data_IF_058982536395
#
_entry.id   IF_058982536395
#
_cell.length_a   1.000
_cell.length_b   1.000
_cell.length_c   1.000
_cell.angle_alpha   90.00
_cell.angle_beta   90.00
_cell.angle_gamma   90.00
#
_symmetry.space_group_name_H-M   'P 1'
#
loop_
_entity.id
_entity.type
_entity.pdbx_description
1 polymer ?
#
# COMPACT_ATOMS: atom_id res chain seq x y z
N UNK A 1 -4.27 7.47 -4.00
CA UNK A 1 -5.24 6.54 -2.36
C UNK A 1 -4.80 7.44 -1.35
N UNK A 2 -5.33 8.03 -0.89
CA UNK A 2 -5.79 8.27 0.65
C UNK A 2 -6.39 7.20 1.25
N UNK A 3 -6.42 7.16 2.69
CA UNK A 3 -7.63 6.31 3.53
C UNK A 3 -8.10 7.39 3.96
N UNK A 4 -9.60 7.64 4.04
CA UNK A 4 -10.66 8.53 4.62
C UNK A 4 -10.31 8.31 5.96
N UNK A 5 -11.04 9.99 6.84
CA UNK A 5 -10.54 9.85 8.29
C UNK A 5 -11.54 8.57 8.94
N UNK A 6 -13.04 7.79 8.77
CA UNK A 6 -13.43 7.10 8.47
C UNK A 6 -12.67 5.50 8.84
N UNK A 7 -12.17 5.32 7.93
CA UNK A 7 -11.31 4.15 7.80
C UNK A 7 -9.88 4.03 8.58
N UNK A 8 -9.54 5.03 8.81
CA UNK A 8 -8.27 5.44 9.98
C UNK A 8 -8.53 5.31 11.07
N UNK A 9 -9.62 5.71 11.22
CA UNK A 9 -10.33 5.46 13.01
C UNK A 9 -10.42 4.16 12.97
N UNK A 10 -11.57 3.50 12.31
CA UNK A 10 -11.44 1.82 12.21
C UNK A 10 -10.21 0.97 12.36
N UNK A 11 -9.15 1.44 11.46
CA UNK A 11 -7.83 0.92 11.63
C UNK A 11 -7.25 1.30 12.99
N UNK A 12 -7.52 2.79 13.39
CA UNK A 12 -7.05 2.69 14.95
C UNK A 12 -7.44 1.80 16.43
N UNK A 13 -9.03 2.19 16.04
CA UNK A 13 -9.76 1.15 17.13
C UNK A 13 -9.29 0.03 16.84
N UNK A 14 -9.23 -0.77 15.62
CA UNK A 14 -9.10 -2.22 15.78
C UNK A 14 -7.89 -2.34 15.94
N UNK A 15 -6.57 -1.60 16.10
CA UNK A 15 -5.35 -2.23 16.88
C UNK A 15 -5.26 -1.41 17.93
N UNK A 16 -6.04 -0.43 18.69
CA UNK A 16 -6.17 -0.13 19.94
C UNK A 16 -6.78 -0.84 21.28
N UNK A 17 -6.34 -1.92 21.25
CA UNK A 17 -7.23 -3.27 21.78
C UNK A 17 -7.58 -2.82 23.58
N UNK A 18 -6.13 -2.21 24.11
CA UNK A 18 -6.84 -2.01 25.37
C UNK A 18 -6.89 -0.46 25.72
N UNK A 19 -7.67 0.50 24.49
CA UNK A 19 -8.24 2.04 24.84
C UNK A 19 -7.68 2.40 25.32
N UNK A 20 -6.24 2.67 25.09
CA UNK A 20 -5.46 3.85 25.63
C UNK A 20 -5.35 5.23 25.26
N UNK A 21 -5.86 5.10 23.82
CA UNK A 21 -5.69 6.23 22.87
C UNK A 21 -4.00 6.41 22.16
N UNK A 22 -3.49 4.94 22.32
CA UNK A 22 -1.98 4.85 22.04
C UNK A 22 -1.96 3.72 21.24
N UNK A 23 -1.18 3.18 20.37
CA UNK A 23 -0.85 2.00 19.74
C UNK A 23 0.80 1.62 20.06
N UNK A 24 0.70 0.33 20.73
CA UNK A 24 1.93 0.26 20.91
C UNK A 24 2.54 -1.28 20.21
N UNK A 25 4.11 -1.74 20.38
CA UNK A 25 4.55 -2.97 19.21
C UNK A 25 3.59 -3.86 19.07
N UNK A 26 2.81 -4.84 20.08
CA UNK A 26 1.90 -5.65 19.96
C UNK A 26 1.09 -5.57 19.34
N UNK A 27 0.26 -4.33 19.85
CA UNK A 27 -0.81 -3.46 19.26
C UNK A 27 -1.04 -3.37 17.34
N UNK A 28 -0.02 -2.62 17.24
CA UNK A 28 0.30 -2.69 16.20
C UNK A 28 0.23 -3.98 15.00
N UNK A 29 0.78 -5.10 15.26
CA UNK A 29 0.13 -6.29 14.88
C UNK A 29 -0.93 -6.62 14.15
N UNK A 30 -1.76 -6.71 15.00
CA UNK A 30 -2.92 -6.78 14.56
C UNK A 30 -3.40 -5.40 13.39
N UNK A 31 -3.53 -3.83 14.01
CA UNK A 31 -3.59 -3.01 12.88
C UNK A 31 -2.85 -3.28 11.74
N UNK A 32 -1.64 -4.22 11.38
CA UNK A 32 -0.79 -4.13 10.44
C UNK A 32 -1.56 -5.17 9.77
N UNK A 33 -2.33 -6.59 10.06
CA UNK A 33 -3.29 -7.36 9.56
C UNK A 33 -4.65 -6.74 8.55
N UNK A 34 -4.76 -5.73 9.87
CA UNK A 34 -6.15 -5.59 8.69
C UNK A 34 -6.02 -4.19 7.60
N UNK A 35 -4.87 -3.31 7.90
CA UNK A 35 -4.43 -2.45 6.90
C UNK A 35 -3.90 -3.44 5.77
N UNK A 36 -3.26 -4.74 5.56
CA UNK A 36 -3.01 -5.26 4.40
C UNK A 36 -4.16 -5.95 3.87
N UNK A 37 -6.04 -5.84 4.38
CA UNK A 37 -6.75 -6.46 4.28
C UNK A 37 -7.32 -5.02 3.46
N UNK A 38 -7.76 -3.82 4.18
CA UNK A 38 -8.09 -2.89 3.51
C UNK A 38 -7.30 -2.63 2.12
N UNK A 39 -6.37 -2.39 2.09
CA UNK A 39 -5.66 -2.17 1.15
C UNK A 39 -5.32 -3.70 -0.14
N UNK A 40 -6.34 -4.44 0.38
CA UNK A 40 -6.14 -5.79 -0.57
C UNK A 40 -7.41 -4.94 -1.19
N UNK A 41 -8.64 -5.01 -0.96
CA UNK A 41 -10.10 -4.23 -1.11
C UNK A 41 -9.64 -3.50 -2.13
N UNK A 42 -8.51 -1.96 -1.46
CA UNK A 42 -8.15 -1.14 -2.69
C UNK A 42 -8.06 -1.69 -3.65
N UNK A 43 -6.86 -2.46 -3.46
CA UNK A 43 -6.07 -3.14 -4.79
C UNK A 43 -6.57 -3.06 -5.52
N UNK A 44 -7.37 -4.51 -5.28
CA UNK A 44 -8.73 -5.34 -6.38
C UNK A 44 -9.40 -4.03 -7.56
N UNK A 45 -9.87 -2.67 -6.82
CA UNK A 45 -10.63 -2.17 -7.60
C UNK A 45 -9.77 -1.39 -7.98
N UNK A 46 -8.13 -0.79 -8.29
CA UNK A 46 -7.18 -0.67 -8.89
C UNK A 46 -6.46 -1.56 -9.69
N UNK A 47 -6.40 -2.52 -9.55
CA UNK A 47 -6.24 -3.68 -10.40
C UNK A 47 -7.48 -3.62 -11.57
N UNK A 48 -8.39 -3.51 -11.37
CA UNK A 48 -9.95 -3.86 -12.53
C UNK A 48 -9.47 -2.36 -13.28
N UNK A 49 -9.08 -1.37 -12.20
CA UNK A 49 -9.28 0.08 -13.16
C UNK A 49 -7.57 -0.15 -14.08
N UNK A 50 -6.57 -0.71 -14.02
CA UNK A 50 -4.85 -0.64 -14.40
C UNK A 50 -4.77 -1.97 -15.19
N UNK A 51 -5.55 -2.83 -15.13
CA UNK A 51 -5.33 -4.23 -15.58
C UNK A 51 -6.17 -3.93 -16.74
N UNK A 52 -5.58 -3.51 -18.01
CA UNK A 52 -5.58 -3.29 -19.42
C UNK A 52 -5.77 -4.85 -19.65
N UNK A 53 -4.81 -5.97 -20.05
CA UNK A 53 -5.32 -6.68 -20.30
C UNK A 53 -6.30 -7.90 -19.87
N UNK A 54 -6.49 -7.54 -19.18
CA UNK A 54 -7.56 -8.33 -18.11
C UNK A 54 -7.06 -9.60 -17.97
N UNK A 55 -5.76 -9.84 -17.64
CA UNK A 55 -5.28 -11.30 -16.89
C UNK A 55 -5.69 -11.49 -15.35
N UNK A 56 -6.01 -10.62 -14.91
CA UNK A 56 -6.11 -10.37 -13.12
C UNK A 56 -5.32 -10.38 -12.55
N UNK A 57 -4.20 -9.77 -13.09
CA UNK A 57 -2.82 -9.38 -12.44
C UNK A 57 -2.62 -8.51 -12.94
N UNK A 58 -1.39 -7.80 -11.92
CA UNK A 58 -1.25 -6.38 -12.27
C UNK A 58 0.65 -6.39 -12.96
N UNK A 59 0.72 -6.89 -14.51
CA UNK A 59 2.27 -6.50 -14.74
C UNK A 59 3.07 -5.21 -14.77
N UNK A 60 4.01 -5.06 -14.81
CA UNK A 60 5.04 -4.27 -14.41
C UNK A 60 4.31 -3.02 -15.34
N UNK A 61 4.20 -3.12 -16.46
CA UNK A 61 3.59 -2.13 -17.33
C UNK A 61 2.79 -1.59 -17.14
N UNK A 62 1.87 -2.03 -16.01
CA UNK A 62 0.23 -1.64 -15.53
C UNK A 62 0.54 -0.77 -13.95
N UNK A 63 1.53 -1.27 -13.49
CA UNK A 63 2.09 -1.27 -11.94
C UNK A 63 2.67 0.43 -12.05
N UNK A 64 3.75 0.72 -13.08
CA UNK A 64 3.97 1.99 -13.76
C UNK A 64 2.92 3.24 -13.51
N UNK A 65 1.96 2.94 -14.34
CA UNK A 65 1.11 3.97 -14.21
C UNK A 65 0.20 4.22 -13.14
N UNK A 66 0.11 2.90 -12.10
CA UNK A 66 -0.84 2.84 -11.15
C UNK A 66 0.13 3.46 -9.93
N UNK A 67 1.22 3.56 -10.12
CA UNK A 67 2.57 3.96 -8.94
C UNK A 67 2.50 5.32 -8.92
N UNK A 68 2.30 6.08 -10.29
CA UNK A 68 2.78 7.15 -11.27
C UNK A 68 1.48 8.10 -10.85
N UNK A 69 0.15 7.97 -10.99
CA UNK A 69 -1.10 8.44 -10.45
C UNK A 69 -1.99 8.02 -9.77
N UNK A 70 -1.54 7.30 -8.31
CA UNK A 70 -2.02 6.97 -6.99
C UNK A 70 -1.08 7.33 -6.52
N UNK A 71 0.01 7.59 -6.67
CA UNK A 71 1.01 8.15 -5.50
C UNK A 71 2.10 8.53 -5.56
N UNK A 72 2.08 9.11 -6.73
CA UNK A 72 3.08 10.10 -7.55
C UNK A 72 4.21 10.01 -7.62
N UNK A 73 4.50 8.28 -7.60
CA UNK A 73 6.36 8.34 -7.28
C UNK A 73 6.73 8.12 -8.59
N UNK A 74 7.81 7.98 -8.77
CA UNK A 74 9.07 7.86 -10.22
C UNK A 74 8.69 6.37 -10.69
N UNK A 75 8.66 6.34 -12.13
CA UNK A 75 8.86 4.42 -12.08
C UNK A 75 10.13 3.62 -11.96
N UNK A 76 11.38 4.25 -11.33
CA UNK A 76 12.00 3.56 -10.67
C UNK A 76 11.74 3.06 -9.80
N UNK A 77 11.42 3.80 -8.62
CA UNK A 77 10.65 3.69 -7.42
C UNK A 77 9.49 2.21 -7.33
N UNK A 78 8.41 3.04 -8.05
CA UNK A 78 7.29 1.86 -8.67
C UNK A 78 7.98 0.34 -9.12
N UNK A 79 8.62 0.26 -10.27
CA UNK A 79 9.51 -0.74 -10.50
C UNK A 79 10.10 -1.20 -9.04
N UNK A 80 10.57 -0.80 -8.12
CA UNK A 80 11.59 -1.92 -7.18
C UNK A 80 10.84 -1.99 -6.08
N UNK A 81 9.71 -1.46 -5.81
CA UNK A 81 8.31 -1.96 -4.57
C UNK A 81 7.44 -3.10 -5.59
N UNK A 82 7.66 -3.06 -6.95
CA UNK A 82 6.74 -3.97 -7.74
C UNK A 82 7.68 -5.57 -7.32
N UNK A 83 8.96 -5.13 -7.64
CA UNK A 83 9.94 -6.36 -7.22
C UNK A 83 10.25 -6.99 -6.56
N UNK A 84 9.50 -6.05 -5.38
CA UNK A 84 9.36 -6.28 -3.69
C UNK A 84 8.52 -7.27 -3.31
N UNK A 85 7.38 -6.66 -4.02
CA UNK A 85 6.21 -7.05 -4.11
C UNK A 85 5.64 -8.63 -4.53
N UNK A 86 6.36 -8.92 -5.72
CA UNK A 86 6.41 -9.81 -6.71
C UNK A 86 7.32 -10.94 -5.68
N UNK A 87 6.29 -11.86 -4.82
CA UNK A 87 7.29 -12.66 -3.63
C UNK A 87 7.50 -14.06 -4.36
N UNK A 88 6.20 -14.49 -5.79
CA UNK A 88 6.60 -15.52 -6.00
C UNK A 88 7.40 -15.63 -7.79
N UNK A 89 7.88 -14.67 -8.02
CA UNK A 89 9.05 -14.04 -8.70
C UNK A 89 8.25 -14.34 -10.05
N UNK A 90 6.92 -14.50 -10.42
CA UNK A 90 6.55 -14.61 -11.31
C UNK A 90 6.74 -13.55 -12.69
N UNK A 91 6.73 -11.99 -12.32
CA UNK A 91 6.96 -11.08 -12.94
C UNK A 91 5.63 -10.26 -12.58
N UNK A 92 4.73 -10.74 -12.39
CA UNK A 92 3.61 -10.38 -12.02
C UNK A 92 3.09 -10.24 -10.29
N UNK A 93 1.88 -9.36 -10.20
CA UNK A 93 1.70 -8.85 -8.50
C UNK A 93 0.03 -9.64 -8.86
N UNK A 94 -0.07 -10.85 -8.29
CA UNK A 94 -1.48 -11.05 -8.15
C UNK A 94 -2.25 -10.67 -6.91
N UNK A 95 -3.58 -10.78 -7.21
CA UNK A 95 -4.50 -10.55 -6.02
C UNK A 95 -4.47 -10.94 -5.04
N UNK A 96 -4.97 -10.44 -3.45
CA UNK A 96 -4.83 -10.65 -2.17
C UNK A 96 -3.07 -10.21 -1.76
N UNK A 97 -2.32 -11.23 -1.36
CA UNK A 97 -1.10 -11.09 -0.49
C UNK A 97 -0.51 -9.83 -1.41
N UNK A 98 0.34 -10.19 -1.91
CA UNK A 98 1.07 -9.65 -3.11
C UNK A 98 0.86 -8.31 -3.34
N UNK A 99 -0.77 -8.14 -4.01
CA UNK A 99 -1.25 -6.86 -4.04
C UNK A 99 -1.13 -5.63 -2.58
N UNK A 100 -1.66 -6.24 -1.62
CA UNK A 100 -1.35 -5.73 -0.57
C UNK A 100 -0.14 -4.83 0.30
N UNK A 101 0.54 -6.36 -0.05
CA UNK A 101 2.03 -5.96 -0.04
C UNK A 101 2.45 -4.75 -0.98
N UNK A 102 2.49 -4.49 -2.35
CA UNK A 102 3.13 -3.56 -3.31
C UNK A 102 2.18 -2.19 -2.72
N UNK A 103 0.97 -2.36 -2.34
CA UNK A 103 0.10 -0.93 -1.87
C UNK A 103 0.64 -0.47 -0.67
N UNK A 104 1.09 -1.10 0.06
CA UNK A 104 2.02 -1.00 1.24
C UNK A 104 3.15 -0.36 1.11
N UNK A 105 3.77 -1.13 -0.27
CA UNK A 105 5.58 -0.68 0.08
C UNK A 105 4.85 0.85 -0.92
N UNK A 106 4.74 1.37 -1.67
CA UNK A 106 4.49 2.22 -2.52
C UNK A 106 3.93 3.29 -1.77
N UNK A 107 2.97 2.49 -0.89
CA UNK A 107 2.27 4.01 0.42
C UNK A 107 3.72 4.39 1.09
N UNK A 108 4.42 3.40 1.35
CA UNK A 108 5.47 3.48 2.51
C UNK A 108 6.49 4.41 2.03
N UNK A 109 6.87 4.23 0.68
CA UNK A 109 7.70 5.03 -0.40
C UNK A 109 7.64 6.45 -0.68
N UNK A 110 5.80 6.54 -0.89
CA UNK A 110 5.50 8.05 -0.94
C UNK A 110 6.00 8.69 0.65
N UNK A 111 5.29 8.24 1.74
CA UNK A 111 5.46 8.91 3.06
C UNK A 111 6.42 9.46 3.24
N UNK A 112 7.84 8.44 3.24
CA UNK A 112 9.20 8.43 3.13
C UNK A 112 9.98 9.94 2.48
N UNK A 113 9.32 9.63 0.64
CA UNK A 113 9.65 11.06 0.10
C UNK A 113 9.19 12.18 0.49
N UNK A 114 7.90 12.39 0.88
CA UNK A 114 7.04 12.94 1.31
C UNK A 114 8.00 13.69 2.84
N UNK A 115 8.56 12.63 3.57
CA UNK A 115 9.00 13.39 4.73
C UNK A 115 10.88 13.97 4.96
N UNK A 116 11.16 12.92 3.15
CA UNK A 116 12.74 13.62 2.61
C UNK A 116 12.33 15.78 2.73
N UNK A 117 10.87 15.60 2.11
CA UNK A 117 10.26 17.19 1.73
C UNK A 117 9.81 18.15 2.95
N UNK A 118 10.05 17.17 4.29
CA UNK A 118 9.59 18.30 5.46
C UNK A 118 10.91 18.75 5.87
N UNK A 119 10.91 20.54 5.81
CA UNK A 119 11.70 21.09 6.65
C UNK A 119 11.96 20.40 7.90
N UNK A 120 12.80 19.51 8.49
CA UNK A 120 13.92 19.87 9.12
C UNK A 120 13.82 20.67 10.10
N UNK A 121 12.66 21.10 11.30
CA UNK A 121 12.62 22.59 11.83
C UNK A 121 14.17 22.16 12.70
N UNK A 122 14.84 23.26 12.69
CA UNK A 122 16.09 23.73 13.29
C UNK A 122 15.37 24.29 14.18
#
# INVERSE_FOLDING_TARGET
MNLNRAELEKLFLAGDVDRNSELDGDECIPMRAILKKMLNEKGDVLLRKYDVNNDGKLSQDEAIPLGKSEFDLSKNETFKEFVLADQNGDGMVSPGGEMSELMLNLRTTQVINAKMNLPVGK
#
